data_IF_615861719035
#
_entry.id   IF_615861719035
#
_cell.length_a   1.000
_cell.length_b   1.000
_cell.length_c   1.000
_cell.angle_alpha   90.00
_cell.angle_beta   90.00
_cell.angle_gamma   90.00
#
_symmetry.space_group_name_H-M   'P 1'
#
loop_
_entity.id
_entity.type
_entity.pdbx_description
1 polymer ?
#
# COMPACT_ATOMS: atom_id res chain seq x y z
N UNK A 1 0.58 79.72 -26.50
CA UNK A 1 0.92 79.29 -25.15
C UNK A 1 -0.13 77.92 -24.34
N UNK A 2 0.41 77.04 -24.34
CA UNK A 2 -0.73 75.73 -24.39
C UNK A 2 -0.39 75.25 -23.06
N UNK A 3 -1.61 75.10 -22.55
CA UNK A 3 -1.63 74.20 -20.89
C UNK A 3 -2.65 72.78 -21.35
N UNK A 4 -1.81 72.22 -21.81
CA UNK A 4 -2.52 70.85 -21.57
C UNK A 4 -2.23 69.66 -20.21
N UNK A 5 -3.57 69.82 -19.65
CA UNK A 5 -4.01 68.72 -18.73
C UNK A 5 -3.53 67.26 -18.79
N UNK A 6 -2.71 67.06 -18.74
CA UNK A 6 -2.36 65.35 -18.51
C UNK A 6 -2.74 64.62 -17.52
N UNK A 7 -3.39 63.95 -17.30
CA UNK A 7 -3.38 62.77 -16.02
C UNK A 7 -2.87 61.57 -15.91
N UNK A 8 -1.59 61.69 -14.41
CA UNK A 8 -1.11 60.44 -14.36
C UNK A 8 -2.08 59.21 -14.54
N UNK A 9 -1.74 57.95 -15.09
CA UNK A 9 -2.65 56.94 -15.40
C UNK A 9 -1.42 56.17 -14.07
N UNK A 10 -0.94 55.68 -13.07
CA UNK A 10 -0.32 55.11 -12.46
C UNK A 10 -0.29 53.65 -12.96
N UNK A 11 0.76 53.21 -13.97
CA UNK A 11 0.86 51.98 -14.74
C UNK A 11 1.48 50.89 -13.24
N UNK A 12 1.50 50.15 -13.23
CA UNK A 12 1.49 49.65 -12.20
C UNK A 12 2.28 48.08 -13.27
N UNK A 13 3.68 48.49 -13.40
CA UNK A 13 4.15 47.04 -13.74
C UNK A 13 4.42 46.35 -12.81
N UNK A 14 3.74 45.17 -12.67
CA UNK A 14 4.10 44.10 -11.80
C UNK A 14 4.48 42.69 -13.06
N UNK A 15 5.86 42.79 -12.72
CA UNK A 15 6.53 41.96 -13.16
C UNK A 15 6.56 40.62 -12.35
N UNK A 16 5.74 39.55 -12.43
CA UNK A 16 5.82 38.48 -12.02
C UNK A 16 7.09 37.67 -11.88
N UNK A 17 7.50 37.67 -10.92
CA UNK A 17 8.81 36.94 -10.58
C UNK A 17 8.03 35.63 -10.66
N UNK A 18 8.11 34.64 -11.84
CA UNK A 18 8.38 32.76 -11.19
C UNK A 18 9.41 32.44 -10.65
N UNK A 19 8.95 32.90 -9.06
CA UNK A 19 9.73 31.77 -7.90
C UNK A 19 9.63 30.84 -8.30
N UNK A 20 10.25 29.17 -8.97
CA UNK A 20 10.37 28.37 -8.50
C UNK A 20 10.57 27.89 -7.60
N UNK A 21 9.07 27.11 -6.47
CA UNK A 21 9.87 26.22 -5.63
C UNK A 21 10.90 24.95 -5.60
N UNK A 22 11.64 25.49 -4.82
CA UNK A 22 13.01 25.14 -4.71
C UNK A 22 12.50 23.16 -4.06
N UNK A 23 13.29 22.50 -3.99
CA UNK A 23 13.15 21.27 -4.12
C UNK A 23 13.45 21.16 -2.64
N UNK A 24 12.89 21.32 -1.71
CA UNK A 24 13.39 20.96 -0.68
C UNK A 24 13.48 19.81 -0.21
N UNK A 25 14.39 20.07 0.33
CA UNK A 25 15.58 19.00 1.23
C UNK A 25 15.38 18.00 1.37
N UNK A 26 15.96 17.24 0.91
CA UNK A 26 16.05 15.51 1.28
C UNK A 26 16.80 15.60 2.59
N UNK A 27 16.66 16.04 3.94
CA UNK A 27 17.20 16.00 4.98
C UNK A 27 18.03 14.26 5.31
N UNK A 28 19.30 14.36 5.28
CA UNK A 28 19.82 13.08 5.78
C UNK A 28 19.21 12.41 7.28
N UNK A 29 18.29 11.54 6.58
CA UNK A 29 18.08 10.58 7.85
C UNK A 29 19.27 10.13 8.05
N UNK A 30 19.63 10.21 9.50
CA UNK A 30 20.68 8.90 9.83
C UNK A 30 20.61 7.66 9.55
N UNK A 31 21.51 6.60 8.62
CA UNK A 31 21.49 5.74 8.39
C UNK A 31 21.03 4.62 9.14
N UNK A 32 20.79 4.66 10.19
CA UNK A 32 20.55 3.93 11.52
C UNK A 32 19.22 3.79 11.90
N UNK A 33 18.22 4.75 11.51
CA UNK A 33 16.76 4.45 11.45
C UNK A 33 16.56 4.00 10.71
N UNK A 34 16.90 3.29 9.70
CA UNK A 34 16.19 2.96 8.49
C UNK A 34 16.50 1.26 8.59
N UNK A 35 17.14 0.72 9.25
CA UNK A 35 16.55 -1.21 9.09
C UNK A 35 16.37 -1.66 10.12
N UNK A 36 15.90 -2.84 10.16
CA UNK A 36 15.25 -3.55 11.23
C UNK A 36 15.87 -3.81 12.74
N UNK A 37 15.28 -3.59 13.86
CA UNK A 37 15.80 -4.15 14.86
C UNK A 37 16.28 -5.22 15.73
N UNK A 38 15.88 -6.46 14.58
CA UNK A 38 15.86 -7.83 14.74
C UNK A 38 17.09 -8.40 13.63
N UNK A 39 17.23 -9.81 14.20
CA UNK A 39 18.39 -10.15 13.34
C UNK A 39 17.43 -10.71 11.93
N UNK A 40 17.60 -10.27 10.60
CA UNK A 40 16.49 -10.49 9.11
C UNK A 40 16.37 -12.38 9.34
N UNK A 41 15.90 -12.74 8.99
CA UNK A 41 15.56 -14.31 8.59
C UNK A 41 14.94 -14.57 7.75
N UNK A 42 15.14 -13.34 6.46
CA UNK A 42 14.73 -13.94 5.01
C UNK A 42 16.18 -14.25 4.85
N UNK A 43 16.26 -15.62 3.64
CA UNK A 43 17.46 -16.50 3.38
C UNK A 43 17.96 -15.31 1.74
N UNK A 44 18.90 -14.77 2.04
CA UNK A 44 19.92 -14.16 1.17
C UNK A 44 19.03 -12.68 1.32
N UNK A 45 18.52 -12.28 2.04
CA UNK A 45 18.06 -10.94 2.70
C UNK A 45 18.99 -10.13 3.08
N UNK A 46 18.77 -8.60 2.11
CA UNK A 46 19.52 -7.67 2.36
C UNK A 46 19.47 -6.96 4.38
N UNK A 47 20.14 -5.86 4.56
CA UNK A 47 20.14 -4.95 5.56
C UNK A 47 18.90 -4.49 6.21
N UNK A 48 17.91 -4.53 4.67
CA UNK A 48 16.43 -4.01 5.33
C UNK A 48 15.45 -5.23 5.35
N UNK A 49 16.11 -6.43 5.48
CA UNK A 49 15.41 -7.92 5.70
C UNK A 49 14.47 -8.27 3.74
N UNK A 50 14.92 -7.94 2.73
CA UNK A 50 14.12 -8.10 1.79
C UNK A 50 15.12 -9.06 1.19
N UNK A 51 14.35 -9.97 0.33
CA UNK A 51 15.17 -10.76 -0.54
C UNK A 51 14.08 -10.82 -1.93
N UNK A 52 14.72 -11.04 -3.64
CA UNK A 52 13.78 -11.07 -4.31
C UNK A 52 12.92 -12.69 -4.08
N UNK A 53 11.65 -12.69 -4.85
CA UNK A 53 10.74 -13.42 -5.13
C UNK A 53 11.32 -14.05 -6.57
N UNK A 54 11.55 -14.96 -6.82
CA UNK A 54 11.60 -15.67 -7.99
C UNK A 54 11.07 -15.85 -8.75
N UNK A 55 11.47 -15.29 -10.04
CA UNK A 55 11.07 -15.04 -11.37
C UNK A 55 10.44 -17.01 -11.76
N UNK A 56 9.71 -17.14 -13.12
CA UNK A 56 8.50 -16.26 -12.89
C UNK A 56 7.54 -16.36 -11.94
N UNK A 57 7.04 -15.09 -11.85
CA UNK A 57 5.68 -15.14 -10.91
C UNK A 57 4.98 -15.71 -11.40
N UNK A 58 4.39 -15.93 -12.35
CA UNK A 58 3.62 -17.20 -12.65
C UNK A 58 3.43 -18.60 -12.18
N UNK A 59 4.46 -18.85 -11.78
CA UNK A 59 5.04 -20.35 -11.16
C UNK A 59 4.53 -20.93 -9.93
N UNK A 60 4.62 -19.37 -8.91
CA UNK A 60 4.23 -20.13 -7.56
C UNK A 60 3.15 -19.13 -6.99
N UNK A 61 2.32 -19.42 -6.23
CA UNK A 61 0.64 -19.07 -6.01
C UNK A 61 0.61 -17.98 -5.23
N UNK A 62 1.67 -18.06 -4.36
CA UNK A 62 2.21 -16.72 -3.65
C UNK A 62 1.92 -15.80 -4.36
N UNK A 63 3.31 -15.20 -5.33
CA UNK A 63 3.21 -14.17 -6.27
C UNK A 63 2.70 -13.84 -7.38
N UNK A 64 1.58 -14.64 -7.60
CA UNK A 64 0.46 -14.96 -8.93
C UNK A 64 -0.71 -13.83 -8.21
N UNK A 65 -0.59 -14.43 -6.67
CA UNK A 65 -1.78 -13.65 -6.23
C UNK A 65 -1.46 -12.43 -5.83
N UNK A 66 -0.41 -11.91 -5.18
CA UNK A 66 0.21 -11.21 -5.13
C UNK A 66 0.71 -9.86 -6.69
N UNK A 67 0.25 -8.58 -6.22
CA UNK A 67 0.56 -7.86 -7.37
C UNK A 67 0.49 -5.83 -6.97
N UNK A 68 0.47 -5.54 -7.86
CA UNK A 68 1.33 -4.15 -7.86
C UNK A 68 -0.36 -3.25 -7.74
N UNK A 69 -0.61 -2.54 -7.01
CA UNK A 69 -1.89 -1.84 -6.65
C UNK A 69 -1.31 -0.49 -6.94
N UNK A 70 -1.77 0.57 -8.01
CA UNK A 70 -1.84 1.75 -8.82
C UNK A 70 -3.20 2.39 -8.60
N UNK A 71 -2.99 3.21 -7.67
CA UNK A 71 -4.33 4.57 -7.17
C UNK A 71 -3.63 6.19 -8.10
N UNK A 72 -4.23 6.56 -8.47
CA UNK A 72 -4.29 8.10 -8.99
C UNK A 72 -4.28 9.13 -7.55
N UNK A 73 -3.58 9.51 -7.18
CA UNK A 73 -3.65 10.04 -5.77
C UNK A 73 -2.86 11.49 -5.97
N UNK A 74 -3.19 12.53 -5.16
CA UNK A 74 -2.48 13.83 -4.95
C UNK A 74 -1.63 14.28 -6.27
N UNK A 75 -2.09 13.95 -7.47
CA UNK A 75 -1.69 14.63 -9.24
C UNK A 75 -0.91 13.68 -9.52
N UNK A 76 -0.49 12.38 -8.86
CA UNK A 76 0.57 11.28 -9.37
C UNK A 76 0.22 9.69 -9.03
N UNK A 77 0.60 8.96 -9.92
CA UNK A 77 0.42 6.84 -9.60
C UNK A 77 1.02 6.74 -8.19
N UNK A 78 0.30 6.41 -7.26
CA UNK A 78 1.16 5.93 -6.20
C UNK A 78 0.91 4.40 -6.19
N UNK A 79 2.25 3.82 -6.16
CA UNK A 79 2.24 2.83 -5.81
C UNK A 79 2.08 1.70 -4.88
N UNK A 80 1.01 1.11 -4.02
CA UNK A 80 1.31 -0.03 -3.20
C UNK A 80 1.33 -1.24 -3.99
N UNK A 81 0.75 -2.19 -2.75
CA UNK A 81 0.70 -3.86 -3.12
C UNK A 81 -0.74 -4.13 -2.88
N UNK A 82 -1.35 -4.97 -3.39
CA UNK A 82 -2.31 -5.95 -3.00
C UNK A 82 -1.83 -7.26 -3.30
N UNK A 83 -3.24 -7.90 -2.61
CA UNK A 83 -3.33 -9.56 -3.12
C UNK A 83 -4.82 -9.80 -3.21
N UNK A 84 -5.29 -10.84 -3.59
CA UNK A 84 -6.47 -11.37 -4.06
C UNK A 84 -6.69 -12.42 -3.09
N UNK A 85 -8.05 -12.25 -2.02
CA UNK A 85 -8.51 -13.21 -1.24
C UNK A 85 -9.33 -13.70 -1.73
N UNK A 86 -9.41 -15.03 -0.53
CA UNK A 86 -10.47 -15.98 -1.38
C UNK A 86 -11.95 -15.00 -0.53
N UNK A 87 -13.23 -15.77 -1.48
CA UNK A 87 -14.28 -15.02 -1.27
C UNK A 87 -15.60 -15.87 -1.55
N UNK A 88 -16.75 -15.71 -1.85
CA UNK A 88 -17.61 -16.18 -2.23
C UNK A 88 -17.68 -15.26 -3.69
N UNK A 89 -18.41 -14.11 -3.30
CA UNK A 89 -17.51 -13.31 -4.81
C UNK A 89 -16.96 -13.60 -5.86
N UNK A 90 -15.58 -13.81 -5.55
CA UNK A 90 -14.36 -14.30 -6.10
C UNK A 90 -13.91 -13.13 -6.84
N UNK A 91 -14.33 -12.06 -6.56
CA UNK A 91 -13.58 -10.69 -7.11
C UNK A 91 -12.96 -9.24 -5.43
N UNK A 92 -12.49 -10.15 -4.59
CA UNK A 92 -11.62 -9.46 -3.84
C UNK A 92 -10.87 -9.02 -3.38
N UNK A 93 -10.30 -7.91 -2.85
CA UNK A 93 -8.49 -8.04 -2.81
C UNK A 93 -8.44 -7.36 -1.24
N UNK A 94 -7.51 -7.38 -0.49
CA UNK A 94 -6.76 -7.06 0.90
C UNK A 94 -5.94 -5.91 0.62
N UNK A 95 -5.59 -5.00 0.79
CA UNK A 95 -4.80 -3.83 0.70
C UNK A 95 -4.38 -2.99 2.24
N UNK A 96 -3.39 -1.90 2.68
CA UNK A 96 -3.69 -1.24 3.34
C UNK A 96 -4.91 0.02 2.93
N UNK A 97 -5.59 0.62 3.81
CA UNK A 97 -6.45 1.83 3.78
C UNK A 97 -5.62 3.49 2.95
N UNK A 98 -4.36 3.46 3.63
CA UNK A 98 -3.88 4.54 3.10
C UNK A 98 -3.44 4.38 1.59
N UNK A 99 -3.65 3.66 1.20
CA UNK A 99 -3.21 2.67 -0.53
C UNK A 99 -4.47 3.35 -1.43
N UNK A 100 -5.52 3.59 -0.87
CA UNK A 100 -6.97 3.78 -1.65
C UNK A 100 -7.81 5.08 -0.62
N UNK A 101 -7.10 5.49 0.15
CA UNK A 101 -7.81 7.09 0.77
C UNK A 101 -6.89 7.54 1.78
N UNK A 102 -7.08 8.93 1.39
CA UNK A 102 -6.14 9.74 2.81
C UNK A 102 -6.94 9.23 4.14
N UNK A 103 -6.38 9.64 5.23
CA UNK A 103 -7.24 8.86 6.99
C UNK A 103 -8.15 10.08 7.10
N UNK A 104 -9.06 10.00 8.43
CA UNK A 104 -9.25 11.17 8.88
C UNK A 104 -10.64 11.58 7.83
N UNK A 105 -12.03 12.38 8.32
CA UNK A 105 -13.16 13.29 8.20
C UNK A 105 -12.75 13.69 6.68
N UNK A 106 -11.76 14.38 6.36
CA UNK A 106 -11.57 15.43 4.81
C UNK A 106 -11.40 14.60 4.02
N UNK A 107 -10.32 12.98 5.02
CA UNK A 107 -9.43 12.55 3.71
C UNK A 107 -10.40 11.78 2.68
N UNK A 108 -10.27 11.79 1.28
CA UNK A 108 -10.76 11.48 -0.05
C UNK A 108 -10.12 9.71 -0.37
N UNK A 109 -11.06 9.53 -1.27
CA UNK A 109 -10.38 8.37 -1.94
C UNK A 109 -9.80 8.48 -3.35
N UNK A 110 -9.03 7.89 -3.56
CA UNK A 110 -8.14 7.83 -4.46
C UNK A 110 -9.27 7.05 -5.49
N UNK A 111 -8.70 7.75 -7.20
CA UNK A 111 -9.31 7.49 -8.11
C UNK A 111 -8.51 6.56 -8.67
N UNK A 112 -9.03 5.83 -10.30
CA UNK A 112 -8.60 4.97 -11.08
C UNK A 112 -7.39 3.84 -10.70
N UNK A 113 -8.09 3.03 -9.02
CA UNK A 113 -7.49 2.08 -8.99
C UNK A 113 -7.36 1.07 -9.87
N UNK A 114 -6.31 0.18 -9.89
CA UNK A 114 -6.13 -0.98 -10.74
C UNK A 114 -5.32 -1.68 -9.91
N UNK A 115 -5.03 -2.76 -10.21
CA UNK A 115 -4.51 -4.15 -9.36
C UNK A 115 -3.76 -5.01 -10.65
N UNK A 116 -2.50 -4.85 -10.80
CA UNK A 116 -1.83 -5.90 -11.88
C UNK A 116 -1.01 -7.27 -10.61
N UNK A 117 -1.48 -7.97 -10.59
CA UNK A 117 -0.99 -9.66 -10.34
C UNK A 117 0.26 -10.05 -11.40
N UNK A 118 0.75 -10.16 -10.17
CA UNK A 118 2.62 -11.08 -10.63
C UNK A 118 3.07 -9.59 -11.52
N UNK A 119 3.04 -8.72 -11.72
CA UNK A 119 3.73 -7.66 -11.87
C UNK A 119 5.24 -7.85 -12.21
N UNK A 120 5.84 -7.29 -13.21
CA UNK A 120 7.00 -7.72 -13.20
C UNK A 120 7.51 -5.91 -14.28
N UNK A 121 8.60 -5.44 -13.65
CA UNK A 121 9.54 -5.11 -14.86
C UNK A 121 10.81 -4.91 -14.65
N UNK A 122 11.59 -4.47 -15.67
CA UNK A 122 13.40 -3.87 -15.91
C UNK A 122 13.28 -2.39 -15.24
N UNK A 123 13.78 -1.79 -15.09
CA UNK A 123 13.30 -0.26 -14.27
C UNK A 123 15.37 0.05 -14.76
N UNK A 124 15.27 1.53 -15.06
CA UNK A 124 16.76 1.95 -15.33
C UNK A 124 17.30 2.35 -13.96
N UNK A 125 18.51 2.64 -13.61
CA UNK A 125 18.77 2.21 -12.42
C UNK A 125 18.68 4.07 -12.51
N UNK A 126 19.09 4.75 -12.89
CA UNK A 126 19.44 6.20 -12.51
C UNK A 126 18.04 6.51 -12.73
N UNK A 127 17.12 6.90 -13.32
CA UNK A 127 15.83 7.49 -13.59
C UNK A 127 14.62 6.65 -12.50
N UNK A 128 15.14 5.35 -12.42
CA UNK A 128 13.93 4.66 -11.58
C UNK A 128 12.97 4.35 -12.77
N UNK A 129 12.96 4.76 -13.98
CA UNK A 129 11.97 4.25 -15.51
C UNK A 129 11.84 3.46 -15.60
N UNK A 130 10.20 2.49 -15.42
CA UNK A 130 10.23 1.42 -15.62
C UNK A 130 9.98 0.80 -17.10
N UNK A 131 10.57 -0.50 -17.92
CA UNK A 131 10.20 -0.65 -18.84
C UNK A 131 10.37 -2.23 -19.17
N UNK A 132 10.40 -2.63 -20.41
CA UNK A 132 9.91 -4.21 -20.21
C UNK A 132 8.62 -4.84 -19.70
N UNK A 133 7.95 -4.43 -19.09
CA UNK A 133 6.64 -4.38 -18.03
C UNK A 133 5.91 -5.28 -18.66
N UNK A 134 5.72 -6.32 -17.78
CA UNK A 134 5.20 -7.79 -17.77
C UNK A 134 4.21 -7.88 -16.63
N UNK A 135 2.40 -7.92 -17.08
CA UNK A 135 1.14 -7.92 -16.61
C UNK A 135 0.68 -9.20 -17.04
N UNK A 136 1.37 -10.30 -16.83
CA UNK A 136 0.68 -11.65 -17.36
C UNK A 136 -0.63 -11.93 -17.21
N UNK A 137 -1.42 -11.36 -16.15
CA UNK A 137 -2.88 -11.43 -16.28
C UNK A 137 -3.46 -10.30 -16.29
N UNK A 138 -2.85 -9.16 -16.85
CA UNK A 138 -3.27 -7.63 -17.20
C UNK A 138 -3.77 -7.10 -15.50
N UNK A 139 -4.27 -5.84 -16.20
CA UNK A 139 -4.75 -4.79 -15.56
C UNK A 139 -6.14 -5.45 -14.86
N UNK A 140 -6.66 -5.24 -13.91
CA UNK A 140 -7.86 -5.28 -13.21
C UNK A 140 -8.09 -3.82 -12.38
N UNK A 141 -9.88 -3.53 -12.66
CA UNK A 141 -10.04 -1.96 -12.63
C UNK A 141 -10.70 -2.15 -10.81
N UNK A 142 -10.93 -1.47 -10.13
CA UNK A 142 -11.46 -1.55 -8.67
C UNK A 142 -12.49 -1.05 -8.56
N UNK A 143 -13.57 -1.62 -8.61
CA UNK A 143 -15.00 -0.79 -8.79
C UNK A 143 -15.49 -0.19 -7.36
N UNK A 144 -14.97 -0.94 -5.95
CA UNK A 144 -15.54 -0.01 -4.95
C UNK A 144 -14.56 -0.41 -4.05
N UNK A 145 -14.49 0.11 -2.87
CA UNK A 145 -13.25 0.03 -1.42
C UNK A 145 -14.10 0.24 -0.55
N UNK A 146 -13.69 -0.83 0.50
CA UNK A 146 -13.99 -0.41 2.21
C UNK A 146 -12.67 -0.07 2.78
N UNK A 147 -12.80 0.52 3.92
CA UNK A 147 -11.88 0.94 4.36
C UNK A 147 -12.78 1.49 6.44
N UNK A 148 -11.98 0.81 7.55
CA UNK A 148 -12.71 0.92 8.83
C UNK A 148 -13.32 2.61 8.73
N UNK A 149 -14.01 2.45 9.83
CA UNK A 149 -14.73 4.01 10.56
C UNK A 149 -13.62 4.25 11.41
N UNK A 150 -12.51 3.71 11.83
CA UNK A 150 -11.32 4.35 12.75
C UNK A 150 -10.51 4.63 11.61
N UNK A 151 -10.52 4.18 10.56
CA UNK A 151 -9.83 4.98 9.59
C UNK A 151 -10.25 6.23 9.24
N UNK A 152 -11.42 6.14 8.60
CA UNK A 152 -12.51 7.41 8.61
C UNK A 152 -12.54 8.20 9.28
N UNK A 153 -12.45 8.06 10.19
CA UNK A 153 -13.05 9.02 11.81
C UNK A 153 -11.70 9.39 12.64
N UNK A 154 -10.24 9.21 12.17
CA UNK A 154 -9.27 9.66 13.00
C UNK A 154 -9.20 11.19 12.57
N UNK A 155 -7.72 11.40 13.89
CA UNK A 155 -7.28 12.60 13.98
C UNK A 155 -6.03 12.34 13.45
N UNK A 156 -5.07 11.31 13.43
CA UNK A 156 -4.05 11.23 12.76
C UNK A 156 -3.81 11.84 11.52
N UNK A 157 -2.74 12.50 11.13
CA UNK A 157 -2.18 13.53 10.33
C UNK A 157 -0.95 12.80 9.63
N UNK A 158 -0.52 11.92 8.93
CA UNK A 158 0.40 11.50 8.02
C UNK A 158 1.89 12.61 7.95
N UNK A 159 1.32 13.71 8.65
CA UNK A 159 2.55 14.67 8.04
C UNK A 159 2.98 15.00 9.65
N UNK A 160 2.29 14.76 10.71
CA UNK A 160 2.78 14.48 11.49
C UNK A 160 4.02 13.86 12.67
N UNK A 161 5.25 14.24 12.60
CA UNK A 161 6.53 13.33 12.70
C UNK A 161 5.76 13.00 14.48
N UNK A 162 4.86 13.30 15.34
CA UNK A 162 4.59 12.94 16.61
C UNK A 162 3.04 12.36 17.09
N UNK A 163 2.28 12.05 16.07
CA UNK A 163 1.01 12.03 16.31
C UNK A 163 0.53 11.35 17.19
N UNK A 164 -0.31 11.98 18.23
CA UNK A 164 -0.88 11.43 19.25
C UNK A 164 -1.86 10.18 19.39
N UNK A 165 -2.37 9.28 18.49
CA UNK A 165 -2.82 8.61 18.53
C UNK A 165 -2.25 7.52 16.85
N UNK A 166 -2.16 6.54 17.09
CA UNK A 166 -1.19 5.89 15.94
C UNK A 166 -2.74 4.81 15.26
N UNK A 167 -2.68 4.77 14.20
CA UNK A 167 -3.93 4.50 13.26
C UNK A 167 -3.84 2.69 12.69
N UNK A 168 -2.22 2.42 12.94
CA UNK A 168 -1.71 1.23 12.22
C UNK A 168 -2.69 0.22 12.42
N UNK A 169 -3.23 -0.37 13.28
CA UNK A 169 -4.15 -1.62 13.36
C UNK A 169 -5.79 -1.01 12.41
N UNK A 170 -6.33 0.09 11.96
CA UNK A 170 -7.06 -0.04 11.67
C UNK A 170 -6.73 0.44 9.85
N UNK A 171 -5.88 0.15 9.53
CA UNK A 171 -5.07 0.62 8.05
C UNK A 171 -5.03 -0.55 7.60
N UNK A 172 -6.27 -0.78 6.83
CA UNK A 172 -6.55 -1.99 6.34
C UNK A 172 -8.00 -1.87 5.35
N UNK A 173 -7.97 -1.81 4.24
CA UNK A 173 -8.96 -2.38 3.09
C UNK A 173 -9.52 -3.30 2.30
N UNK A 174 -10.51 -3.69 1.94
CA UNK A 174 -11.12 -4.52 1.20
C UNK A 174 -11.37 -4.04 0.23
N UNK A 175 -11.46 -4.32 -1.25
CA UNK A 175 -11.73 -3.91 -2.78
C UNK A 175 -11.97 -4.63 -3.34
N UNK A 176 -13.01 -4.52 -3.91
CA UNK A 176 -14.12 -5.23 -5.26
C UNK A 176 -13.10 -5.09 -6.74
N UNK A 177 -12.71 -5.56 -6.93
CA UNK A 177 -12.39 -5.66 -8.59
C UNK A 177 -13.33 -5.98 -9.55
N UNK A 178 -13.56 -5.30 -11.08
CA UNK A 178 -14.53 -5.87 -12.05
C UNK A 178 -13.48 -7.02 -12.50
N UNK A 179 -14.83 -8.42 -12.65
CA UNK A 179 -14.81 -8.87 -13.83
C UNK A 179 -14.16 -8.66 -14.96
N UNK A 180 -12.94 -9.16 -15.23
CA UNK A 180 -12.78 -9.24 -16.83
C UNK A 180 -12.46 -10.10 -17.60
N UNK A 181 -12.93 -9.87 -19.06
CA UNK A 181 -13.52 -11.09 -20.18
C UNK A 181 -14.19 -12.07 -19.19
N UNK A 182 -15.16 -11.66 -18.44
CA UNK A 182 -16.12 -12.94 -18.19
C UNK A 182 -15.96 -13.35 -16.96
N UNK A 183 -14.54 -13.39 -16.45
CA UNK A 183 -14.05 -13.99 -15.68
C UNK A 183 -13.28 -13.22 -14.46
N UNK A 184 -14.08 -13.90 -13.02
CA UNK A 184 -13.58 -13.19 -12.04
C UNK A 184 -11.44 -13.16 -11.56
N UNK A 185 -11.44 -12.46 -10.51
CA UNK A 185 -9.97 -12.73 -10.79
C UNK A 185 -9.34 -13.72 -9.68
N UNK A 186 -9.95 -14.19 -8.76
CA UNK A 186 -9.41 -15.12 -8.11
C UNK A 186 -9.85 -16.38 -8.96
N UNK A 187 -11.01 -16.49 -9.89
CA UNK A 187 -10.74 -17.67 -11.26
C UNK A 187 -9.40 -17.64 -12.08
N UNK A 188 -8.41 -16.66 -11.84
CA UNK A 188 -7.73 -16.43 -13.08
C UNK A 188 -6.40 -16.62 -12.02
N UNK A 189 -5.74 -16.20 -10.67
CA UNK A 189 -4.68 -16.26 -10.33
C UNK A 189 -4.83 -16.77 -8.66
N UNK A 190 -6.10 -17.28 -8.49
CA UNK A 190 -6.06 -17.61 -7.17
C UNK A 190 -6.70 -16.81 -5.96
N UNK A 191 -6.30 -17.37 -4.41
CA UNK A 191 -6.33 -16.16 -3.71
C UNK A 191 -6.19 -16.77 -2.69
N UNK A 192 -5.18 -15.61 -1.41
CA UNK A 192 -5.32 -16.37 0.10
C UNK A 192 -6.56 -16.40 1.03
N UNK A 193 -6.57 -17.54 1.50
CA UNK A 193 -7.08 -17.76 2.76
C UNK A 193 -7.28 -16.66 3.89
N UNK A 194 -8.27 -15.63 3.78
CA UNK A 194 -8.37 -14.82 5.34
C UNK A 194 -7.81 -15.50 6.67
N UNK A 195 -6.84 -15.21 7.67
CA UNK A 195 -6.34 -15.92 9.02
C UNK A 195 -7.19 -14.55 9.23
N UNK A 196 -8.37 -14.47 9.81
CA UNK A 196 -8.93 -14.00 11.16
C UNK A 196 -8.63 -13.96 12.07
N UNK A 197 -7.87 -13.41 13.24
CA UNK A 197 -7.59 -13.41 14.22
C UNK A 197 -7.28 -12.36 15.44
N UNK A 198 -7.51 -12.40 16.53
CA UNK A 198 -7.74 -11.24 17.57
C UNK A 198 -6.36 -10.84 18.01
N UNK A 199 -5.56 -11.53 18.31
CA UNK A 199 -4.23 -11.64 19.16
C UNK A 199 -3.28 -12.53 18.54
N UNK A 200 -1.87 -12.44 18.75
CA UNK A 200 -1.21 -13.74 19.20
C UNK A 200 0.25 -13.72 18.49
N UNK A 201 0.77 -14.53 18.62
CA UNK A 201 2.45 -14.35 17.70
C UNK A 201 2.73 -15.13 16.57
N UNK A 202 3.42 -15.04 15.56
CA UNK A 202 3.23 -15.80 14.21
C UNK A 202 4.40 -15.65 13.84
N UNK A 203 4.93 -16.54 13.07
CA UNK A 203 5.82 -16.13 11.62
C UNK A 203 4.79 -16.47 10.15
N UNK A 204 5.48 -15.59 9.61
CA UNK A 204 4.85 -15.63 8.35
C UNK A 204 6.24 -15.14 7.07
N UNK A 205 5.60 -14.84 5.34
CA UNK A 205 6.07 -14.44 4.75
C UNK A 205 5.58 -12.83 3.95
N UNK A 206 6.21 -11.84 3.74
CA UNK A 206 5.38 -10.78 3.36
C UNK A 206 6.13 -10.60 2.14
N UNK A 207 5.06 -10.34 1.25
CA UNK A 207 5.79 -10.06 -0.17
C UNK A 207 4.79 -8.56 -0.42
N UNK A 208 5.42 -7.79 -1.49
CA UNK A 208 5.69 -6.95 -2.05
C UNK A 208 5.92 -5.83 -2.94
N UNK A 209 5.97 -4.68 -3.48
CA UNK A 209 6.74 -4.19 -4.34
C UNK A 209 7.46 -2.87 -3.89
N UNK A 210 8.64 -3.02 -2.99
CA UNK A 210 8.92 -2.02 -2.21
C UNK A 210 9.41 -0.71 -3.67
N UNK A 211 9.31 0.22 -3.32
CA UNK A 211 10.12 1.42 -4.22
C UNK A 211 9.65 2.95 -3.17
N UNK A 212 9.95 3.90 -4.22
CA UNK A 212 9.47 5.24 -3.73
C UNK A 212 10.63 5.84 -3.09
N UNK A 213 12.09 5.81 -3.71
CA UNK A 213 13.57 6.53 -3.70
C UNK A 213 14.22 5.79 -2.50
N UNK A 214 14.46 5.07 -1.98
CA UNK A 214 14.84 4.00 -1.04
C UNK A 214 15.76 2.70 -1.87
N UNK A 215 16.84 3.02 -2.25
CA UNK A 215 17.73 2.40 -3.21
C UNK A 215 17.87 1.06 -2.50
N UNK A 216 18.27 -0.37 -2.99
CA UNK A 216 17.83 -0.23 -4.43
C UNK A 216 17.01 -0.76 -5.03
N UNK A 217 15.40 -0.63 -4.40
CA UNK A 217 14.06 -0.98 -4.63
C UNK A 217 13.55 0.33 -5.47
N UNK A 218 13.16 -0.03 -6.82
CA UNK A 218 12.56 0.48 -7.69
C UNK A 218 11.13 0.12 -8.01
N UNK A 219 10.70 -0.41 -7.06
CA UNK A 219 8.91 -0.96 -7.05
C UNK A 219 8.64 -1.63 -8.41
N UNK A 220 9.61 -2.08 -9.06
CA UNK A 220 9.50 -2.89 -10.16
C UNK A 220 9.60 -4.26 -10.25
N UNK A 221 10.14 -5.14 -8.61
CA UNK A 221 9.96 -6.18 -8.32
C UNK A 221 9.26 -6.91 -7.24
N UNK A 222 9.04 -8.09 -7.35
CA UNK A 222 8.65 -8.41 -5.95
C UNK A 222 9.40 -8.91 -5.07
N UNK A 223 9.30 -8.17 -4.00
CA UNK A 223 10.72 -8.20 -2.57
C UNK A 223 9.92 -9.61 -1.69
N UNK A 224 10.21 -10.01 -0.98
CA UNK A 224 10.09 -10.88 0.42
C UNK A 224 10.53 -10.75 1.26
N UNK A 225 10.15 -10.45 2.66
CA UNK A 225 10.42 -10.59 3.63
C UNK A 225 10.09 -11.46 4.93
N UNK A 226 10.68 -12.51 5.33
CA UNK A 226 10.40 -13.34 6.23
C UNK A 226 10.50 -12.61 8.18
N UNK A 227 9.24 -12.78 8.59
CA UNK A 227 9.26 -12.23 9.62
C UNK A 227 8.68 -13.11 10.79
N UNK A 228 8.60 -12.23 12.42
CA UNK A 228 7.95 -13.14 13.31
C UNK A 228 7.31 -11.87 14.11
N UNK A 229 5.81 -11.96 13.64
CA UNK A 229 4.83 -11.09 14.22
C UNK A 229 4.73 -11.27 15.60
N UNK A 230 4.09 -10.25 16.24
CA UNK A 230 3.51 -10.39 17.81
C UNK A 230 2.64 -9.04 17.50
N UNK A 231 1.45 -8.74 18.44
CA UNK A 231 0.83 -7.64 18.89
C UNK A 231 2.29 -6.63 19.17
N UNK A 232 1.33 -5.23 18.64
CA UNK A 232 2.36 -4.24 18.48
C UNK A 232 1.17 -2.93 19.95
N UNK A 233 2.30 -2.61 20.94
CA UNK A 233 1.89 -2.26 22.07
C UNK A 233 0.81 -0.93 21.52
N UNK A 234 -0.69 -1.41 22.34
CA UNK A 234 -1.98 -0.62 22.62
C UNK A 234 -1.53 0.95 21.95
N UNK A 235 -0.57 2.04 22.22
CA UNK A 235 -0.20 3.34 21.61
C UNK A 235 -0.04 3.27 20.25
N UNK A 236 0.46 2.09 19.42
CA UNK A 236 1.02 2.16 18.54
C UNK A 236 -0.65 1.85 17.41
N UNK A 237 -1.17 1.37 18.05
CA UNK A 237 -2.97 1.06 17.28
C UNK A 237 -3.25 -0.28 17.93
N UNK A 238 -4.76 -0.06 18.29
CA UNK A 238 -5.31 -1.19 18.69
C UNK A 238 -5.40 -1.78 17.40
N UNK A 239 -5.21 -3.36 17.31
CA UNK A 239 -5.22 -4.27 16.59
C UNK A 239 -3.68 -4.55 15.72
N UNK A 240 -2.76 -3.52 15.56
CA UNK A 240 -1.37 -3.62 15.07
C UNK A 240 -0.74 -4.95 15.33
N UNK A 241 -0.01 -5.18 14.57
CA UNK A 241 1.15 -6.26 14.99
C UNK A 241 2.60 -5.77 14.55
N UNK A 242 3.33 -5.99 15.23
CA UNK A 242 4.74 -5.99 14.57
C UNK A 242 5.87 -6.58 14.18
N UNK A 243 6.91 -6.37 13.88
CA UNK A 243 7.77 -7.29 13.31
C UNK A 243 9.18 -6.31 13.55
N UNK A 244 10.14 -6.77 13.62
CA UNK A 244 11.56 -6.38 13.87
C UNK A 244 12.30 -6.63 12.88
N UNK A 245 11.92 -7.82 11.98
CA UNK A 245 12.62 -8.64 11.05
C UNK A 245 12.69 -8.01 9.59
N UNK A 246 12.00 -7.11 9.47
CA UNK A 246 12.14 -6.23 8.10
C UNK A 246 11.62 -5.37 8.75
N UNK A 247 12.35 -3.78 7.66
CA UNK A 247 12.06 -2.46 7.79
C UNK A 247 11.13 -2.36 6.23
N UNK A 248 9.89 -1.51 6.40
CA UNK A 248 9.30 -1.35 5.70
C UNK A 248 8.91 -0.47 4.88
N UNK A 249 9.79 -0.49 3.60
CA UNK A 249 10.00 0.71 2.53
C UNK A 249 8.33 0.98 1.26
N UNK A 250 8.29 2.30 1.35
CA UNK A 250 7.25 2.44 0.53
C UNK A 250 7.05 1.99 -0.49
N UNK A 251 5.69 1.53 -1.06
CA UNK A 251 5.18 0.89 -2.33
C UNK A 251 4.82 -0.84 -1.88
N UNK A 252 5.57 -1.32 -0.60
CA UNK A 252 5.43 -2.61 -0.03
C UNK A 252 4.24 -2.60 0.90
N UNK A 253 3.24 -1.13 1.25
CA UNK A 253 2.02 -1.19 1.80
C UNK A 253 1.00 -1.86 0.96
N UNK A 254 0.32 -2.78 2.36
CA UNK A 254 -0.87 -3.12 1.80
C UNK A 254 -0.11 -4.57 1.81
N UNK A 255 1.03 -4.94 1.39
CA UNK A 255 1.44 -6.71 1.11
C UNK A 255 0.94 -7.29 2.29
N UNK A 256 0.71 -8.29 1.93
CA UNK A 256 0.20 -9.36 2.60
C UNK A 256 1.35 -10.33 3.73
N UNK A 257 0.88 -10.49 4.85
CA UNK A 257 1.81 -11.67 5.30
C UNK A 257 0.56 -12.48 5.78
N UNK A 258 1.42 -13.78 5.04
CA UNK A 258 1.92 -14.74 4.72
C UNK A 258 1.95 -15.90 5.97
N UNK A 259 0.89 -16.25 6.79
CA UNK A 259 1.58 -17.36 7.80
C UNK A 259 1.51 -18.86 6.77
N UNK A 260 2.47 -19.62 6.65
CA UNK A 260 2.47 -20.49 5.23
C UNK A 260 1.58 -21.82 5.89
N UNK A 261 0.81 -22.68 5.15
CA UNK A 261 0.04 -23.30 5.13
C UNK A 261 -1.25 -22.49 5.79
N UNK A 262 -1.60 -21.60 5.88
CA UNK A 262 -2.85 -20.50 6.48
C UNK A 262 -3.28 -19.56 5.52
N UNK A 263 -2.42 -18.61 5.19
CA UNK A 263 -3.15 -17.87 4.67
C UNK A 263 -2.55 -15.92 5.15
N UNK A 264 -3.40 -14.98 4.40
CA UNK A 264 -3.05 -13.87 5.06
C UNK A 264 -3.74 -13.39 5.87
N UNK A 265 -2.76 -12.90 7.32
CA UNK A 265 -3.07 -12.72 8.55
C UNK A 265 -3.07 -11.06 9.15
N UNK A 266 -2.57 -10.70 8.13
CA UNK A 266 -2.43 -9.16 8.15
C UNK A 266 -1.94 -8.68 7.02
N UNK A 267 -2.00 -7.14 6.61
CA UNK A 267 -1.14 -6.43 5.48
C UNK A 267 -0.36 -5.55 6.25
N UNK A 268 1.01 -5.28 5.16
CA UNK A 268 1.84 -4.10 5.48
C UNK A 268 1.06 -3.18 5.72
N UNK A 269 1.36 -2.27 6.98
CA UNK A 269 0.84 -0.82 7.42
C UNK A 269 1.99 0.27 6.93
N UNK A 270 2.68 0.49 8.21
CA UNK A 270 3.66 1.68 8.40
C UNK A 270 5.10 0.97 8.83
N UNK A 271 5.68 1.87 9.71
CA UNK A 271 6.66 1.67 10.73
C UNK A 271 6.81 2.42 11.76
N UNK A 272 7.31 2.21 12.90
CA UNK A 272 7.85 2.84 14.16
C UNK A 272 8.72 2.59 14.65
N UNK A 273 10.04 3.67 15.08
CA UNK A 273 11.03 3.23 15.69
C UNK A 273 11.87 2.48 13.97
N UNK A 274 12.41 1.24 15.01
CA UNK A 274 13.28 0.06 13.90
C UNK A 274 12.20 -0.97 13.64
N UNK A 275 10.74 -0.56 13.58
CA UNK A 275 9.64 -2.07 13.31
C UNK A 275 9.21 -1.94 12.85
N UNK A 276 8.97 -2.85 11.85
CA UNK A 276 7.33 -2.84 10.64
C UNK A 276 6.19 -2.72 11.39
N UNK A 277 5.08 -2.30 11.13
CA UNK A 277 3.71 -2.84 11.67
C UNK A 277 3.00 -3.38 10.83
N UNK A 278 2.11 -4.11 10.98
CA UNK A 278 0.67 -4.25 9.88
C UNK A 278 -0.61 -4.50 10.47
N UNK A 279 -1.15 -3.85 9.56
CA UNK A 279 -2.88 -4.04 10.47
C UNK A 279 -3.28 -5.66 10.17
N UNK A 280 -3.51 -6.31 11.30
CA UNK A 280 -4.25 -8.00 11.76
C UNK A 280 -5.38 -7.49 10.61
N UNK A 281 -5.90 -9.07 10.49
CA UNK A 281 -7.49 -9.24 9.75
C UNK A 281 -7.92 -9.51 10.82
N UNK A 282 -8.41 -8.15 12.07
CA UNK A 282 -9.21 -8.80 13.13
C UNK A 282 -11.01 -8.86 12.67
N UNK A 283 -11.35 -9.47 14.03
CA UNK A 283 -12.75 -10.14 13.32
C UNK A 283 -14.17 -8.76 13.62
N UNK A 284 -13.16 -7.56 14.25
CA UNK A 284 -13.69 -6.36 14.51
C UNK A 284 -13.32 -5.29 13.49
N UNK A 285 -12.25 -5.27 12.79
CA UNK A 285 -12.16 -4.53 11.89
C UNK A 285 -12.14 -5.04 10.41
N UNK A 286 -11.38 -6.21 10.07
CA UNK A 286 -11.51 -6.86 8.41
C UNK A 286 -12.80 -7.39 8.09
N UNK A 287 -13.26 -8.20 9.58
CA UNK A 287 -14.47 -9.26 9.50
C UNK A 287 -15.98 -7.84 8.58
N UNK A 288 -16.10 -6.89 8.96
CA UNK A 288 -17.47 -6.05 8.76
C UNK A 288 -17.16 -5.75 7.12
N UNK A 289 -15.73 -5.48 6.74
CA UNK A 289 -15.42 -4.82 5.61
C UNK A 289 -15.69 -5.82 4.64
N UNK A 290 -14.69 -7.34 4.87
CA UNK A 290 -14.80 -8.33 4.03
C UNK A 290 -16.45 -9.20 3.69
N UNK A 291 -17.29 -8.90 4.42
CA UNK A 291 -18.68 -8.88 4.24
C UNK A 291 -19.09 -8.35 3.63
N UNK A 292 -19.37 -6.73 4.04
CA UNK A 292 -19.80 -6.08 3.03
C UNK A 292 -19.09 -6.03 1.84
N UNK A 293 -18.14 -5.98 1.49
CA UNK A 293 -17.47 -6.17 0.06
C UNK A 293 -17.94 -7.41 -1.09
N UNK A 294 -18.13 -8.80 -0.15
CA UNK A 294 -18.24 -9.72 -0.81
C UNK A 294 -19.94 -10.09 -1.04
N UNK A 295 -21.05 -9.03 -0.38
CA UNK A 295 -22.23 -9.26 -0.59
C UNK A 295 -22.60 -7.96 -1.42
N UNK A 296 -21.93 -7.12 -1.87
CA UNK A 296 -22.42 -6.11 -2.71
C UNK A 296 -21.67 -6.60 -3.84
N UNK A 297 -20.44 -7.42 -4.02
CA UNK A 297 -19.98 -8.19 -5.31
C UNK A 297 -20.77 -9.15 -5.58
N UNK A 298 -21.45 -9.88 -4.86
CA UNK A 298 -22.34 -10.65 -5.39
C UNK A 298 -23.51 -9.75 -6.27
N UNK A 299 -24.08 -9.34 -5.56
CA UNK A 299 -25.00 -8.47 -5.99
C UNK A 299 -24.76 -7.71 -7.12
N UNK A 300 -23.69 -6.89 -7.55
CA UNK A 300 -23.48 -6.59 -8.41
C UNK A 300 -23.05 -7.41 -9.42
N UNK A 301 -22.82 -8.74 -9.54
CA UNK A 301 -22.75 -9.54 -10.34
C UNK A 301 -23.54 -10.72 -10.95
N UNK A 302 -24.86 -10.71 -10.27
CA UNK A 302 -26.24 -11.12 -10.20
C UNK A 302 -25.95 -12.97 -9.83
N UNK A 303 -25.09 -12.99 -9.21
CA UNK A 303 -24.77 -14.36 -8.16
C UNK A 303 -25.03 -14.32 -6.84
N UNK A 304 -26.53 -15.18 -7.14
CA UNK A 304 -27.28 -15.28 -5.67
C UNK A 304 -26.13 -16.46 -5.19
#
# INVERSE_FOLDING_TARGET
MNIKRTGQVVVLTSVALMTGIPAGHAGQRTARADHPAGKILTPHGDDHGYARWPKPYTRHAWSRITGKLLSDAHGEVEPCTASVIRSRSRMLLVSAAHCVRDPGPKGRFFTNIRFVPAYSAKADPDTGKNYDVRAPYGTWRVRKVWVTKQWRHTRYDFNDPNPPVRISGFDVSVLSVAPKNGRRIQDVVGGFAPVVSAAGRFRFTTLGYPGGGIAPYLGNLLERCVGRGKNAPRKIGPGAVRTRNCWVIPGHSGGPWIVPGRGVIAVTSSQVARSSLGARLKPTTFGPLYRAADLWSLHMTGAK
#
